data_IF_270489290458
#
_entry.id   IF_270489290458
#
_cell.length_a   1.000
_cell.length_b   1.000
_cell.length_c   1.000
_cell.angle_alpha   90.00
_cell.angle_beta   90.00
_cell.angle_gamma   90.00
#
_symmetry.space_group_name_H-M   'P 1'
#
loop_
_entity.id
_entity.type
_entity.pdbx_description
1 polymer ?
#
# COMPACT_ATOMS: atom_id res chain seq x y z
N UNK A 1 12.75 -2.33 -41.85
CA UNK A 1 14.24 -2.12 -40.69
C UNK A 1 13.34 -1.06 -39.93
N UNK A 2 13.79 -1.55 -38.56
CA UNK A 2 13.05 -0.55 -37.25
C UNK A 2 13.90 0.18 -36.88
N UNK A 3 13.85 1.77 -36.91
CA UNK A 3 14.58 2.73 -36.67
C UNK A 3 14.45 2.76 -34.92
N UNK A 4 15.11 2.71 -34.30
CA UNK A 4 14.91 2.57 -32.80
C UNK A 4 15.79 4.24 -32.42
N UNK A 5 14.71 5.08 -32.62
CA UNK A 5 15.35 6.78 -31.75
C UNK A 5 15.70 6.77 -30.83
N UNK A 6 16.77 7.17 -30.39
CA UNK A 6 16.88 7.15 -28.39
C UNK A 6 16.37 8.86 -28.17
N UNK A 7 14.99 9.30 -27.90
CA UNK A 7 15.21 10.23 -27.05
C UNK A 7 15.51 10.47 -25.68
N UNK A 8 16.46 12.02 -25.89
CA UNK A 8 16.85 12.36 -24.69
C UNK A 8 16.25 13.71 -24.31
N UNK A 9 15.32 13.61 -23.60
CA UNK A 9 14.77 15.22 -22.85
C UNK A 9 15.99 15.46 -22.61
N UNK A 10 15.99 16.87 -23.02
CA UNK A 10 16.98 17.99 -22.44
C UNK A 10 16.59 19.12 -22.02
N UNK A 11 15.33 18.77 -20.92
CA UNK A 11 14.38 20.13 -20.76
C UNK A 11 15.27 21.36 -20.52
N UNK A 12 14.38 22.82 -21.53
CA UNK A 12 15.47 23.94 -20.13
C UNK A 12 14.78 23.86 -19.13
N UNK A 13 15.65 25.24 -18.52
CA UNK A 13 15.75 25.34 -17.05
C UNK A 13 14.79 25.83 -16.41
N UNK A 14 13.68 26.73 -17.21
CA UNK A 14 12.49 26.50 -16.65
C UNK A 14 11.39 25.07 -16.47
N UNK A 15 11.68 24.42 -17.75
CA UNK A 15 10.59 23.28 -17.38
C UNK A 15 11.59 21.81 -16.68
N UNK A 16 12.92 22.31 -16.38
CA UNK A 16 13.35 21.77 -15.16
C UNK A 16 12.78 22.34 -13.99
N UNK A 17 12.71 22.77 -13.49
CA UNK A 17 12.12 23.73 -12.42
C UNK A 17 10.55 22.95 -12.27
N UNK A 18 9.82 23.57 -13.49
CA UNK A 18 8.59 22.54 -12.94
C UNK A 18 8.39 21.54 -13.12
N UNK A 19 8.89 20.30 -13.59
CA UNK A 19 9.08 19.04 -13.94
C UNK A 19 9.64 18.54 -12.45
N UNK A 20 10.66 19.36 -11.58
CA UNK A 20 10.60 18.93 -10.39
C UNK A 20 9.74 19.11 -8.91
N UNK A 21 9.21 20.58 -9.39
CA UNK A 21 7.98 20.54 -8.19
C UNK A 21 6.72 19.46 -8.71
N UNK A 22 6.77 19.36 -9.64
CA UNK A 22 5.35 17.74 -10.17
C UNK A 22 6.38 16.91 -9.54
N UNK A 23 7.63 16.63 -9.96
CA UNK A 23 7.68 15.12 -8.69
C UNK A 23 7.49 15.13 -7.04
N UNK A 24 8.19 16.14 -6.98
CA UNK A 24 7.96 16.69 -5.35
C UNK A 24 6.31 16.63 -4.76
N UNK A 25 5.61 17.10 -5.41
CA UNK A 25 4.19 16.68 -5.20
C UNK A 25 3.58 15.49 -5.30
N UNK A 26 3.90 14.71 -6.64
CA UNK A 26 3.82 13.58 -7.02
C UNK A 26 4.06 12.67 -6.01
N UNK A 27 5.28 12.83 -5.21
CA UNK A 27 6.27 11.91 -4.22
C UNK A 27 5.46 12.04 -2.63
N UNK A 28 5.18 13.54 -2.81
CA UNK A 28 4.14 13.75 -1.29
C UNK A 28 2.87 13.00 -1.55
N UNK A 29 1.94 12.65 -2.41
CA UNK A 29 0.85 12.45 -2.49
C UNK A 29 1.01 10.98 -2.58
N UNK A 30 1.91 10.52 -3.13
CA UNK A 30 2.33 8.94 -2.92
C UNK A 30 2.24 8.39 -1.66
N UNK A 31 3.18 9.17 -0.95
CA UNK A 31 3.70 8.73 0.55
C UNK A 31 2.64 8.85 1.00
N UNK A 32 1.71 10.04 1.05
CA UNK A 32 0.10 10.02 1.96
C UNK A 32 -0.58 8.77 1.64
N UNK A 33 -0.94 8.75 0.43
CA UNK A 33 -1.67 7.39 -0.06
C UNK A 33 -0.86 5.81 0.73
N UNK A 34 0.57 5.89 0.79
CA UNK A 34 0.98 4.48 0.49
C UNK A 34 0.77 4.45 2.60
N UNK A 35 0.78 5.64 3.37
CA UNK A 35 0.60 5.70 4.63
C UNK A 35 -0.97 5.19 4.98
N UNK A 36 -1.86 5.90 4.49
CA UNK A 36 -3.50 5.70 4.63
C UNK A 36 -3.47 3.79 4.50
N UNK A 37 -3.03 3.21 3.42
CA UNK A 37 -3.44 2.02 2.95
C UNK A 37 -2.58 1.08 4.56
N UNK A 38 -1.15 1.88 4.67
CA UNK A 38 -0.50 1.25 6.04
C UNK A 38 -1.45 1.77 6.62
N UNK A 39 -1.99 1.92 7.48
CA UNK A 39 -2.97 2.40 8.60
C UNK A 39 -4.22 1.41 8.41
N UNK A 40 -5.20 1.30 7.39
CA UNK A 40 -6.24 0.43 7.09
C UNK A 40 -5.59 -0.71 7.26
N UNK A 41 -4.81 -1.50 6.59
CA UNK A 41 -4.28 -2.51 7.08
C UNK A 41 -3.94 -2.78 8.35
N UNK A 42 -3.35 -2.09 9.03
CA UNK A 42 -2.93 -2.28 10.13
C UNK A 42 -4.32 -2.48 10.99
N UNK A 43 -5.39 -1.42 11.01
CA UNK A 43 -6.46 -1.43 11.77
C UNK A 43 -7.11 -2.62 11.39
N UNK A 44 -7.15 -3.23 9.87
CA UNK A 44 -8.11 -3.81 9.86
C UNK A 44 -7.67 -5.86 9.70
N UNK A 45 -6.43 -5.82 10.21
CA UNK A 45 -5.02 -7.44 10.15
C UNK A 45 -5.70 -7.52 11.38
N UNK A 46 -6.46 -8.57 11.48
CA UNK A 46 -6.68 -9.74 12.51
C UNK A 46 -5.41 -10.32 12.59
N UNK A 47 -5.28 -9.98 14.75
CA UNK A 47 -4.04 -10.87 15.19
C UNK A 47 -3.68 -12.15 14.63
N UNK A 48 -2.11 -12.13 14.25
CA UNK A 48 -1.31 -13.04 13.51
C UNK A 48 -1.52 -14.48 14.55
N UNK A 49 -2.22 -13.75 15.89
CA UNK A 49 -2.26 -15.40 16.78
C UNK A 49 -3.61 -16.34 16.15
N UNK A 50 -4.92 -15.58 15.86
CA UNK A 50 -5.98 -15.95 15.08
C UNK A 50 -6.54 -14.88 14.27
N UNK A 51 -7.09 -15.37 13.20
CA UNK A 51 -8.14 -14.66 12.44
C UNK A 51 -9.35 -15.10 13.34
N UNK A 52 -10.38 -13.94 14.15
CA UNK A 52 -11.54 -14.34 14.59
C UNK A 52 -12.52 -14.79 13.56
N UNK A 53 -12.83 -15.97 13.32
CA UNK A 53 -13.99 -16.66 12.77
C UNK A 53 -15.45 -15.99 12.71
N UNK A 54 -16.06 -15.38 12.13
CA UNK A 54 -17.17 -14.92 12.53
C UNK A 54 -18.19 -15.63 12.19
N UNK A 55 -17.99 -16.56 11.35
CA UNK A 55 -18.81 -17.17 10.40
C UNK A 55 -17.82 -18.58 10.34
N UNK A 56 -18.55 -19.71 10.56
CA UNK A 56 -17.77 -21.05 10.45
C UNK A 56 -18.95 -22.39 10.87
N UNK A 57 -18.64 -23.34 9.63
CA UNK A 57 -19.59 -25.22 9.45
C UNK A 57 -19.58 -25.60 10.76
N UNK A 58 -18.35 -25.72 11.48
CA UNK A 58 -17.91 -26.08 13.12
C UNK A 58 -18.34 -25.10 13.54
N UNK A 59 -19.53 -24.85 15.09
CA UNK A 59 -19.78 -23.90 16.23
C UNK A 59 -18.39 -23.31 16.61
N UNK A 60 -18.50 -22.01 16.49
CA UNK A 60 -17.12 -20.95 17.11
C UNK A 60 -16.66 -21.25 18.13
N UNK A 61 -17.60 -22.16 19.49
CA UNK A 61 -17.24 -22.26 20.70
C UNK A 61 -16.49 -23.06 20.50
N UNK A 62 -16.35 -24.12 19.84
CA UNK A 62 -15.76 -25.45 19.66
C UNK A 62 -14.01 -25.18 19.19
N UNK A 63 -14.09 -24.05 18.50
CA UNK A 63 -12.48 -23.61 17.68
C UNK A 63 -11.49 -22.89 18.77
N UNK A 64 -12.09 -22.11 19.26
CA UNK A 64 -11.44 -21.15 20.48
C UNK A 64 -11.28 -22.16 21.99
N UNK A 65 -11.91 -23.42 22.44
CA UNK A 65 -11.85 -24.25 23.80
C UNK A 65 -10.11 -24.57 23.39
N UNK A 66 -9.43 -24.81 22.55
CA UNK A 66 -8.26 -24.69 22.79
C UNK A 66 -7.09 -24.28 23.24
N UNK A 67 -7.46 -23.06 22.99
CA UNK A 67 -6.51 -21.78 23.29
C UNK A 67 -6.79 -21.25 24.76
N UNK A 68 -5.89 -20.65 25.69
CA UNK A 68 -6.03 -20.17 26.86
C UNK A 68 -7.01 -18.64 26.58
N UNK A 69 -7.89 -18.33 27.02
CA UNK A 69 -8.19 -17.01 27.06
C UNK A 69 -7.43 -16.54 28.16
N UNK A 70 -6.01 -14.90 27.68
CA UNK A 70 -5.89 -13.97 28.45
C UNK A 70 -7.17 -13.42 29.29
#
# INVERSE_FOLDING_TARGET
MLLKYKYKLKPHKRQAVIISNWLEMTRKQYNYRLAERLNWFEAMRAPIQHCTLNVSVVPVERIYHAYPRI
#
